data_IF_930551920396
#
_entry.id   IF_930551920396
#
_cell.length_a   1.000
_cell.length_b   1.000
_cell.length_c   1.000
_cell.angle_alpha   90.00
_cell.angle_beta   90.00
_cell.angle_gamma   90.00
#
_symmetry.space_group_name_H-M   'P 1'
#
loop_
_entity.id
_entity.type
_entity.pdbx_description
1 polymer ?
#
# COMPACT_ATOMS: atom_id res chain seq x y z
N UNK A 1 5.83 -2.30 7.11
CA UNK A 1 6.36 -1.55 7.95
C UNK A 1 6.26 -2.60 9.07
N UNK A 2 4.80 -3.13 9.58
CA UNK A 2 4.58 -3.43 10.64
C UNK A 2 4.75 -5.66 10.46
N UNK A 3 5.15 -5.92 9.36
CA UNK A 3 5.55 -7.17 9.16
C UNK A 3 4.14 -8.16 8.98
N UNK A 4 3.07 -7.54 9.35
CA UNK A 4 1.82 -8.41 9.90
C UNK A 4 1.57 -9.20 8.57
N UNK A 5 1.06 -10.17 8.32
CA UNK A 5 0.01 -10.88 7.34
C UNK A 5 -0.88 -10.34 6.98
N UNK A 6 -1.82 -11.39 6.01
CA UNK A 6 -3.00 -10.68 5.93
C UNK A 6 -4.03 -10.78 6.52
N UNK A 7 -3.73 -12.12 7.34
CA UNK A 7 -4.55 -12.81 7.70
C UNK A 7 -4.72 -11.86 9.74
N UNK A 8 -3.74 -11.83 9.79
CA UNK A 8 -3.81 -11.53 11.33
C UNK A 8 -3.80 -9.41 10.75
N UNK A 9 -3.48 -8.95 9.94
CA UNK A 9 -4.25 -7.58 9.33
C UNK A 9 -5.42 -6.82 9.72
N UNK A 10 -6.33 -8.63 8.71
CA UNK A 10 -7.35 -8.78 8.83
C UNK A 10 -8.71 -8.97 9.99
N UNK A 11 -7.92 -9.34 11.24
CA UNK A 11 -8.29 -9.27 12.47
C UNK A 11 -8.01 -8.04 13.11
N UNK A 12 -6.93 -7.47 13.11
CA UNK A 12 -6.71 -5.97 13.68
C UNK A 12 -7.77 -5.00 13.46
N UNK A 13 -8.01 -4.85 11.86
CA UNK A 13 -8.60 -3.82 11.45
C UNK A 13 -10.14 -4.57 11.18
N UNK A 14 -10.40 -5.49 11.49
CA UNK A 14 -12.09 -5.97 11.71
C UNK A 14 -12.39 -6.17 10.29
N UNK A 15 -11.62 -6.57 9.49
CA UNK A 15 -12.02 -6.22 7.88
C UNK A 15 -12.25 -7.70 7.11
N UNK A 16 -12.65 -8.40 5.86
CA UNK A 16 -12.24 -9.37 5.48
C UNK A 16 -11.19 -9.01 4.59
N UNK A 17 -10.14 -10.84 4.71
CA UNK A 17 -9.32 -10.85 3.80
C UNK A 17 -9.01 -10.24 2.45
N UNK A 18 -9.80 -11.04 1.59
CA UNK A 18 -10.29 -9.91 0.20
C UNK A 18 -10.52 -8.24 0.18
N UNK A 19 -10.99 -7.68 1.38
CA UNK A 19 -10.95 -6.09 1.73
C UNK A 19 -9.48 -6.21 1.97
N UNK A 20 -8.95 -7.10 2.67
CA UNK A 20 -7.69 -6.07 3.48
C UNK A 20 -6.62 -6.06 1.88
N UNK A 21 -6.76 -7.32 1.46
CA UNK A 21 -5.81 -7.12 -0.14
C UNK A 21 -6.16 -6.79 -0.68
N UNK A 22 -7.52 -6.06 -1.19
CA UNK A 22 -8.20 -4.64 -2.43
C UNK A 22 -7.56 -3.36 -1.88
N UNK A 23 -7.69 -3.08 -0.34
CA UNK A 23 -6.93 -1.86 0.28
C UNK A 23 -5.54 -1.42 0.03
N UNK A 24 -5.02 -2.73 0.33
CA UNK A 24 -3.25 -2.82 0.14
C UNK A 24 -3.21 -2.61 -1.04
N UNK A 25 -3.59 -2.94 -2.14
CA UNK A 25 -3.18 -2.68 -3.45
C UNK A 25 -3.42 -1.63 -4.29
N UNK A 26 -4.71 -0.91 -3.70
CA UNK A 26 -5.14 0.89 -3.83
C UNK A 26 -4.00 1.50 -3.37
N UNK A 27 -3.59 1.38 -2.27
CA UNK A 27 -2.75 2.28 -1.34
C UNK A 27 -1.37 2.11 -1.82
N UNK A 28 -0.85 0.78 -2.27
CA UNK A 28 0.37 0.40 -3.07
C UNK A 28 0.44 1.50 -4.24
N UNK A 29 -0.29 1.17 -5.04
CA UNK A 29 -0.67 2.17 -6.42
C UNK A 29 -0.82 3.41 -5.83
N UNK A 30 -1.88 4.39 -5.79
CA UNK A 30 -1.40 5.55 -5.05
C UNK A 30 -0.15 6.18 -4.31
N UNK A 31 0.33 5.37 -3.70
CA UNK A 31 1.48 5.76 -3.07
C UNK A 31 2.65 5.61 -4.45
N UNK A 32 3.00 4.77 -4.85
CA UNK A 32 3.68 4.37 -6.12
C UNK A 32 3.95 5.52 -7.59
N UNK A 33 2.37 6.32 -7.23
CA UNK A 33 2.24 7.19 -8.10
C UNK A 33 2.77 8.78 -7.86
N UNK A 34 2.65 8.56 -6.21
CA UNK A 34 3.07 10.01 -5.79
C UNK A 34 4.26 10.10 -5.70
N UNK A 35 4.53 8.98 -4.90
CA UNK A 35 6.52 8.96 -5.46
C UNK A 35 7.00 9.09 -6.55
N UNK A 36 6.56 8.27 -7.48
CA UNK A 36 7.04 8.45 -9.18
C UNK A 36 6.94 10.32 -9.29
N UNK A 37 5.76 10.74 -9.20
CA UNK A 37 5.76 12.32 -9.61
C UNK A 37 6.91 12.98 -8.86
N UNK A 38 7.48 12.83 -7.55
CA UNK A 38 8.52 13.25 -6.52
C UNK A 38 9.78 12.81 -7.11
N UNK A 39 9.97 11.80 -7.56
CA UNK A 39 11.15 11.31 -8.03
C UNK A 39 11.42 11.21 -9.64
N UNK A 40 10.11 11.90 -10.35
CA UNK A 40 10.53 12.02 -11.88
C UNK A 40 11.12 13.71 -11.65
N UNK A 41 10.66 14.44 -11.14
CA UNK A 41 11.51 15.50 -10.96
C UNK A 41 13.14 15.99 -10.14
N UNK A 42 13.29 14.91 -9.65
CA UNK A 42 14.27 14.80 -8.79
C UNK A 42 15.67 14.04 -10.20
N UNK A 43 15.76 13.17 -10.97
CA UNK A 43 15.97 12.64 -11.64
C UNK A 43 16.75 13.79 -13.17
N UNK A 44 16.47 14.87 -13.20
CA UNK A 44 16.89 15.41 -14.37
C UNK A 44 18.80 15.25 -14.37
N UNK A 45 19.80 14.43 -14.86
CA UNK A 45 21.15 14.69 -14.74
C UNK A 45 21.58 16.19 -15.21
#
# INVERSE_FOLDING_TARGET
VEGFSTEETAKIVELSIPAVKSRLRRARAFLRNELNQIFSEGINP
#
